data_IF_936851316914
#
_entry.id   IF_936851316914
#
_cell.length_a   1.000
_cell.length_b   1.000
_cell.length_c   1.000
_cell.angle_alpha   90.00
_cell.angle_beta   90.00
_cell.angle_gamma   90.00
#
_symmetry.space_group_name_H-M   'P 1'
#
loop_
_entity.id
_entity.type
_entity.pdbx_description
1 polymer ?
#
# COMPACT_ATOMS: atom_id res chain seq x y z
N UNK A 1 -5.60 -27.13 8.05
CA UNK A 1 -5.29 -25.97 8.28
C UNK A 1 -4.50 -25.25 6.95
N UNK A 2 -5.44 -24.43 6.45
CA UNK A 2 -5.02 -23.86 5.82
C UNK A 2 -4.06 -22.58 5.94
N UNK A 3 -2.80 -22.79 5.81
CA UNK A 3 -1.86 -21.54 6.52
C UNK A 3 -1.56 -20.95 5.25
N UNK A 4 -1.13 -22.03 4.18
CA UNK A 4 -0.74 -21.24 3.04
C UNK A 4 -1.18 -20.31 1.71
N UNK A 5 -2.81 -19.83 2.37
CA UNK A 5 -3.12 -19.04 1.20
C UNK A 5 -3.49 -17.98 2.02
N UNK A 6 -3.17 -17.77 2.70
CA UNK A 6 -2.99 -16.11 3.64
C UNK A 6 -1.74 -15.69 3.33
N UNK A 7 -0.60 -16.13 3.67
CA UNK A 7 1.01 -15.28 2.82
C UNK A 7 0.59 -15.28 1.31
N UNK A 8 0.01 -16.44 0.44
CA UNK A 8 -0.06 -15.68 -0.99
C UNK A 8 -0.63 -14.79 -1.14
N UNK A 9 -2.06 -14.11 -0.55
CA UNK A 9 -2.88 -13.02 -0.84
C UNK A 9 -2.05 -12.36 -0.52
N UNK A 10 -1.44 -12.53 0.62
CA UNK A 10 -0.41 -11.34 1.13
C UNK A 10 0.54 -10.62 0.24
N UNK A 11 1.19 -11.32 -0.28
CA UNK A 11 2.20 -11.40 -1.37
C UNK A 11 1.78 -10.54 -2.58
N UNK A 12 0.70 -11.31 -3.03
CA UNK A 12 -0.09 -10.78 -4.54
C UNK A 12 -0.44 -9.15 -4.09
N UNK A 13 -1.47 -8.97 -3.13
CA UNK A 13 -1.72 -7.88 -2.81
C UNK A 13 -0.60 -6.71 -2.39
N UNK A 14 0.56 -7.40 -1.92
CA UNK A 14 1.73 -6.12 -2.19
C UNK A 14 2.24 -5.87 -3.37
N UNK A 15 2.41 -6.87 -4.50
CA UNK A 15 2.84 -6.61 -5.60
C UNK A 15 1.63 -5.28 -6.33
N UNK A 16 0.34 -5.26 -5.85
CA UNK A 16 -0.56 -4.20 -6.73
C UNK A 16 -0.20 -3.10 -6.42
N UNK A 17 0.33 -3.42 -4.93
CA UNK A 17 0.16 -1.72 -4.67
C UNK A 17 2.05 -1.57 -4.26
N UNK A 18 2.26 -0.04 -4.34
CA UNK A 18 3.56 1.04 -4.12
C UNK A 18 3.91 0.35 -2.69
N UNK A 19 4.57 -1.04 -2.21
CA UNK A 19 4.99 -1.19 -0.99
C UNK A 19 5.76 -2.12 -1.03
N UNK A 20 6.83 -1.91 -0.74
CA UNK A 20 8.22 -3.27 -0.35
C UNK A 20 7.83 -4.47 0.51
N UNK A 21 8.46 -5.34 0.76
CA UNK A 21 8.14 -6.16 1.73
C UNK A 21 8.67 -5.77 3.35
N UNK A 22 9.72 -4.73 3.22
CA UNK A 22 10.36 -4.15 4.24
C UNK A 22 9.26 -2.79 4.93
N UNK A 23 8.63 -2.44 4.12
CA UNK A 23 7.39 -1.33 4.35
C UNK A 23 6.38 -2.25 5.44
N UNK A 24 6.28 -3.24 4.91
CA UNK A 24 4.95 -4.59 5.75
C UNK A 24 5.52 -5.20 7.05
N UNK A 25 6.88 -5.25 6.74
CA UNK A 25 7.42 -5.66 8.15
C UNK A 25 7.40 -4.50 9.16
N UNK A 26 7.72 -3.15 8.30
CA UNK A 26 7.60 -2.29 9.50
C UNK A 26 6.28 -1.70 10.17
N UNK A 27 5.37 -2.21 9.59
CA UNK A 27 3.90 -2.09 10.03
C UNK A 27 3.23 -3.17 10.70
N UNK A 28 3.99 -4.86 9.87
CA UNK A 28 3.06 -5.45 11.08
C UNK A 28 4.26 -5.96 12.26
N UNK A 29 5.31 -4.55 12.26
CA UNK A 29 6.35 -4.79 13.72
C UNK A 29 5.84 -4.21 15.03
N UNK A 30 5.73 -4.86 15.84
CA UNK A 30 4.87 -4.57 17.31
C UNK A 30 6.04 -3.55 17.49
N UNK A 31 5.12 -1.80 17.51
CA UNK A 31 5.96 -0.74 18.34
C UNK A 31 6.08 -0.77 20.07
N UNK A 32 5.58 -1.87 20.47
CA UNK A 32 5.56 -1.71 22.06
C UNK A 32 6.59 -3.20 22.18
N UNK A 33 6.63 -3.44 23.45
CA UNK A 33 7.48 -5.13 23.67
C UNK A 33 6.02 -5.82 24.29
N UNK A 34 5.22 -5.35 24.59
CA UNK A 34 4.07 -6.25 24.81
C UNK A 34 3.17 -6.55 23.85
N UNK A 35 3.72 -6.15 22.63
CA UNK A 35 2.83 -6.54 21.55
C UNK A 35 1.68 -5.76 21.69
N UNK A 36 0.77 -5.39 19.72
CA UNK A 36 -0.21 -4.97 19.70
C UNK A 36 -0.52 -5.67 18.22
N UNK A 37 -1.15 -6.78 18.16
CA UNK A 37 -1.07 -7.51 16.72
C UNK A 37 -2.67 -6.62 15.66
N UNK A 38 -3.37 -5.88 16.70
CA UNK A 38 -4.50 -5.39 16.17
C UNK A 38 -4.13 -3.51 15.53
N UNK A 39 -3.37 -3.57 16.60
CA UNK A 39 -2.86 -1.68 15.62
C UNK A 39 -1.32 -2.15 15.17
N UNK A 40 -0.81 -3.22 14.71
CA UNK A 40 -0.24 -3.75 13.85
C UNK A 40 -0.37 -3.51 12.31
N UNK A 41 -1.95 -4.81 12.33
CA UNK A 41 -3.15 -4.69 11.60
C UNK A 41 -3.24 -3.36 10.64
N UNK A 42 -3.76 -2.47 11.65
CA UNK A 42 -4.43 -1.33 11.38
C UNK A 42 -3.77 0.11 11.10
N UNK A 43 -2.11 -0.43 11.43
CA UNK A 43 -1.50 0.35 10.53
C UNK A 43 -1.24 0.30 9.52
N UNK A 44 -1.16 -1.40 9.14
CA UNK A 44 -0.74 -1.90 7.46
C UNK A 44 -1.67 -1.38 6.80
N UNK A 45 -2.82 -1.24 7.24
CA UNK A 45 -4.20 -1.16 6.98
C UNK A 45 -4.12 0.98 6.38
N UNK A 46 -3.67 1.30 7.29
CA UNK A 46 -3.10 2.80 7.13
C UNK A 46 -2.49 3.33 6.42
N UNK A 47 -1.50 2.55 5.97
CA UNK A 47 -0.17 2.45 4.67
C UNK A 47 -1.18 1.98 3.21
N UNK A 48 -1.76 0.69 3.23
CA UNK A 48 -2.28 0.41 2.36
C UNK A 48 -3.44 1.65 1.47
N UNK A 49 -3.82 2.08 2.60
CA UNK A 49 -4.93 3.06 2.24
C UNK A 49 -4.10 4.41 1.65
N UNK A 50 -3.40 4.90 1.93
CA UNK A 50 -2.63 6.06 1.71
C UNK A 50 -1.66 5.91 1.02
N UNK A 51 -0.91 4.90 0.09
CA UNK A 51 -0.32 4.16 -0.84
C UNK A 51 -1.32 4.24 -2.47
N UNK A 52 -2.97 3.51 -1.84
CA UNK A 52 -3.71 3.33 -3.16
C UNK A 52 -4.28 5.19 -3.57
N UNK A 53 -3.87 5.67 -2.30
CA UNK A 53 -4.70 7.20 -2.66
C UNK A 53 -3.89 8.40 -3.68
N UNK A 54 -2.30 8.14 -2.89
CA UNK A 54 -1.35 8.22 -4.02
C UNK A 54 -1.03 7.81 -5.49
N UNK A 55 -1.25 6.82 -5.15
CA UNK A 55 -1.19 6.22 -6.93
C UNK A 55 -2.39 7.06 -7.72
N UNK A 56 -3.50 7.63 -6.91
CA UNK A 56 -4.78 8.03 -7.69
C UNK A 56 -4.10 9.66 -7.93
N UNK A 57 -3.89 10.05 -7.19
CA UNK A 57 -3.33 11.46 -7.20
C UNK A 57 -2.46 11.83 -8.09
N UNK A 58 -1.39 10.91 -8.27
CA UNK A 58 -0.50 11.19 -9.39
C UNK A 58 -1.11 10.70 -10.60
N UNK A 59 -1.85 9.43 -11.46
CA UNK A 59 -2.44 8.85 -12.21
C UNK A 59 -3.32 10.22 -13.05
N UNK A 60 -3.72 10.94 -11.92
CA UNK A 60 -4.60 12.26 -12.26
C UNK A 60 -4.05 13.04 -13.09
N UNK A 61 -2.34 13.47 -12.25
CA UNK A 61 -1.84 14.87 -12.32
C UNK A 61 -1.30 14.77 -13.82
N UNK A 62 -0.69 13.07 -13.69
CA UNK A 62 -0.29 12.52 -15.19
C UNK A 62 -1.13 13.12 -16.50
N UNK A 63 -2.64 12.37 -16.49
CA UNK A 63 -3.70 12.65 -17.04
C UNK A 63 -4.31 14.13 -17.61
N UNK A 64 -3.62 14.85 -15.77
CA UNK A 64 -4.17 16.46 -16.55
C UNK A 64 -2.93 17.33 -17.22
N UNK A 65 -1.51 16.93 -16.72
CA UNK A 65 -0.28 17.50 -17.58
C UNK A 65 -0.26 16.69 -19.56
N UNK A 66 -1.11 15.47 -19.65
CA UNK A 66 -0.86 14.83 -20.98
C UNK A 66 -1.98 15.78 -21.59
N UNK A 67 -3.09 16.13 -20.79
CA UNK A 67 -4.37 17.02 -21.80
C UNK A 67 -3.90 18.40 -22.03
N UNK A 68 -2.99 18.76 -20.84
CA UNK A 68 -2.73 20.44 -21.33
C UNK A 68 -1.64 20.13 -22.52
N UNK A 69 -0.55 19.56 -22.53
CA UNK A 69 0.31 19.52 -23.68
C UNK A 69 -0.51 18.99 -25.07
N UNK A 70 -1.67 18.88 -24.70
CA UNK A 70 -2.44 18.45 -25.91
C UNK A 70 -3.24 19.84 -26.36
N UNK A 71 -3.57 20.28 -25.92
CA UNK A 71 -4.28 21.93 -26.28
C UNK A 71 -3.40 23.13 -26.29
N UNK A 72 -2.08 22.82 -26.34
CA UNK A 72 -1.08 23.47 -26.70
C UNK A 72 -0.98 23.76 -28.35
N UNK A 73 -1.26 22.71 -28.99
CA UNK A 73 -1.46 22.54 -30.67
C UNK A 73 -2.52 22.69 -31.10
#
# INVERSE_FOLDING_TARGET
>A
MEDGNFRKIILVILEEIDMTPADVVENLMPKTSYGDPEGCLNSLIGALKTTKLKKTDEDQEILKNRKEDRLII
#
